data_IF_607698283447
#
_entry.id   IF_607698283447
#
_cell.length_a   1.000
_cell.length_b   1.000
_cell.length_c   1.000
_cell.angle_alpha   90.00
_cell.angle_beta   90.00
_cell.angle_gamma   90.00
#
_symmetry.space_group_name_H-M   'P 1'
#
loop_
_entity.id
_entity.type
_entity.pdbx_description
1 polymer ?
#
# COMPACT_ATOMS: atom_id res chain seq x y z
N UNK A 1 -37.89 -29.53 29.33
CA UNK A 1 -37.47 -29.39 28.15
C UNK A 1 -36.19 -28.45 28.55
N UNK A 2 -34.96 -28.04 28.21
CA UNK A 2 -34.18 -26.87 27.69
C UNK A 2 -33.99 -26.28 25.77
N UNK A 3 -34.59 -25.59 25.93
CA UNK A 3 -34.59 -24.95 24.51
C UNK A 3 -32.66 -24.05 24.46
N UNK A 4 -32.10 -24.75 23.57
CA UNK A 4 -30.87 -24.03 22.65
C UNK A 4 -31.51 -22.64 21.86
N UNK A 5 -30.99 -21.94 22.45
CA UNK A 5 -31.40 -20.33 22.27
C UNK A 5 -29.96 -19.73 21.83
N UNK A 6 -30.05 -19.83 19.99
CA UNK A 6 -28.51 -19.41 19.46
C UNK A 6 -28.62 -17.73 19.74
N UNK A 7 -28.59 -17.20 20.73
CA UNK A 7 -28.06 -15.47 20.44
C UNK A 7 -27.04 -15.26 19.82
N UNK A 8 -27.43 -14.69 18.22
CA UNK A 8 -26.94 -13.93 17.57
C UNK A 8 -26.98 -12.59 17.95
N UNK A 9 -25.75 -11.80 17.46
CA UNK A 9 -25.74 -10.66 18.24
C UNK A 9 -26.66 -9.78 16.93
N UNK A 10 -27.21 -8.63 17.71
CA UNK A 10 -28.07 -7.77 16.66
C UNK A 10 -27.52 -7.28 15.76
N UNK A 11 -28.24 -6.66 14.48
CA UNK A 11 -27.87 -6.33 13.30
C UNK A 11 -27.12 -4.87 13.16
N UNK A 12 -25.93 -4.55 13.67
CA UNK A 12 -25.18 -3.80 13.73
C UNK A 12 -24.07 -3.60 12.96
N UNK A 13 -23.84 -2.44 11.16
CA UNK A 13 -22.98 -2.81 10.28
C UNK A 13 -21.89 -1.52 11.06
N UNK A 14 -21.89 -0.68 11.96
CA UNK A 14 -21.74 0.30 12.34
C UNK A 14 -20.56 -0.68 13.25
N UNK A 15 -20.47 -1.97 13.85
CA UNK A 15 -19.75 -2.86 14.65
C UNK A 15 -18.40 -3.55 14.08
N UNK A 16 -18.86 -3.69 12.00
CA UNK A 16 -17.85 -4.08 10.91
C UNK A 16 -16.70 -3.17 11.21
N UNK A 17 -15.01 -3.87 11.51
CA UNK A 17 -14.06 -3.28 11.47
C UNK A 17 -13.19 -3.63 10.26
N UNK A 18 -12.56 -2.51 9.74
CA UNK A 18 -11.56 -2.80 8.31
C UNK A 18 -10.47 -2.24 8.98
N UNK A 19 -9.26 -3.28 8.85
CA UNK A 19 -7.52 -3.01 9.57
C UNK A 19 -6.97 -3.68 8.62
N UNK A 20 -6.05 -2.97 8.17
CA UNK A 20 -4.79 -2.88 7.23
C UNK A 20 -5.14 -1.89 5.68
N UNK A 21 -6.30 -1.66 5.62
CA UNK A 21 -6.79 -0.94 4.10
C UNK A 21 -6.09 0.76 4.56
N UNK A 22 -5.04 0.89 3.86
CA UNK A 22 -4.13 2.28 3.97
C UNK A 22 -5.12 3.06 2.75
N UNK A 23 -4.70 4.47 3.52
CA UNK A 23 -5.30 5.62 2.47
C UNK A 23 -4.25 5.65 1.50
N UNK A 24 -2.71 4.90 1.16
CA UNK A 24 -2.20 5.35 0.13
C UNK A 24 -1.39 3.61 0.01
N UNK A 25 -1.32 3.68 -1.30
CA UNK A 25 -0.78 2.22 -1.80
C UNK A 25 -0.02 1.97 -3.22
N UNK A 26 0.96 1.84 -3.29
CA UNK A 26 2.08 1.37 -4.43
C UNK A 26 1.46 0.91 -5.70
N UNK A 27 1.23 1.48 -7.02
CA UNK A 27 0.91 0.95 -8.12
C UNK A 27 1.16 -0.35 -8.31
N UNK A 28 0.56 -1.58 -9.07
CA UNK A 28 1.10 -2.63 -8.77
C UNK A 28 1.37 -3.24 -7.73
N UNK A 29 1.71 -3.18 -6.52
CA UNK A 29 1.97 -3.72 -4.97
C UNK A 29 0.21 -4.08 -4.70
N UNK A 30 0.24 -5.67 -4.44
CA UNK A 30 -0.56 -6.27 -3.63
C UNK A 30 -1.47 -5.45 -2.18
N UNK A 31 -2.21 -5.15 -2.03
CA UNK A 31 -2.91 -4.30 -0.87
C UNK A 31 -3.36 -5.26 -0.07
N UNK A 32 -3.33 -5.68 0.93
CA UNK A 32 -4.01 -6.91 2.31
C UNK A 32 -4.65 -5.76 3.33
N UNK A 33 -5.94 -6.44 3.41
CA UNK A 33 -7.06 -5.97 4.71
C UNK A 33 -7.69 -6.97 4.83
N UNK A 34 -8.12 -6.85 6.89
CA UNK A 34 -8.90 -7.77 7.04
C UNK A 34 -10.25 -6.87 7.49
N UNK A 35 -11.63 -7.56 7.43
CA UNK A 35 -12.58 -7.29 7.61
C UNK A 35 -12.78 -8.09 8.81
N UNK A 36 -13.65 -7.79 10.08
CA UNK A 36 -13.99 -8.56 11.41
C UNK A 36 -15.60 -7.39 11.71
N UNK A 37 -16.39 -8.56 11.09
CA UNK A 37 -17.58 -8.56 11.07
C UNK A 37 -18.09 -9.45 12.07
N UNK A 38 -17.34 -10.02 13.37
CA UNK A 38 -17.84 -11.16 14.65
C UNK A 38 -18.98 -10.68 15.63
N UNK A 39 -18.86 -9.28 15.96
CA UNK A 39 -19.40 -8.03 16.86
C UNK A 39 -21.05 -8.13 15.89
N UNK A 40 -21.30 -8.09 14.96
CA UNK A 40 -22.43 -8.03 14.63
C UNK A 40 -23.49 -9.62 13.79
N UNK A 41 -24.88 -9.58 13.72
CA UNK A 41 -25.42 -10.51 13.13
C UNK A 41 -24.45 -11.60 11.66
N UNK A 42 -24.35 -12.13 11.51
CA UNK A 42 -24.40 -13.18 10.33
C UNK A 42 -24.85 -12.36 9.16
N UNK A 43 -24.05 -11.49 7.71
CA UNK A 43 -24.72 -11.11 6.82
C UNK A 43 -23.59 -11.74 5.92
N UNK A 44 -23.65 -11.57 4.61
CA UNK A 44 -23.28 -11.12 3.43
C UNK A 44 -22.44 -10.07 3.62
N UNK A 45 -21.35 -9.99 3.04
CA UNK A 45 -20.18 -9.02 2.83
C UNK A 45 -19.75 -8.75 1.58
N UNK A 46 -19.31 -7.83 0.98
CA UNK A 46 -18.92 -7.75 -0.26
C UNK A 46 -17.86 -6.63 -0.23
N UNK A 47 -17.16 -6.68 -1.11
CA UNK A 47 -15.60 -5.92 -1.42
C UNK A 47 -15.82 -5.85 -2.84
N UNK A 48 -15.93 -4.38 -3.15
CA UNK A 48 -15.96 -3.97 -4.95
C UNK A 48 -15.24 -2.72 -5.29
N UNK A 49 -14.65 -2.16 -6.60
CA UNK A 49 -13.93 -1.54 -6.81
C UNK A 49 -14.66 -0.78 -8.37
N UNK A 50 -14.01 0.55 -8.68
CA UNK A 50 -14.80 0.55 -10.13
C UNK A 50 -14.54 -0.61 -11.17
N UNK A 51 -15.30 -0.79 -12.24
CA UNK A 51 -14.98 -1.80 -13.32
C UNK A 51 -13.97 -2.01 -13.80
N UNK A 52 -13.45 -0.88 -14.24
CA UNK A 52 -11.80 -0.23 -14.14
C UNK A 52 -10.63 -1.14 -14.04
N UNK A 53 -10.80 -1.15 -12.63
CA UNK A 53 -10.19 -2.19 -11.91
C UNK A 53 -10.46 -3.67 -11.73
N UNK A 54 -9.33 -4.14 -11.23
CA UNK A 54 -9.57 -5.83 -11.33
C UNK A 54 -10.14 -5.70 -9.57
N UNK A 55 -11.34 -6.46 -9.69
CA UNK A 55 -12.19 -6.89 -8.64
C UNK A 55 -11.25 -7.35 -7.18
N UNK A 56 -11.40 -6.85 -6.37
CA UNK A 56 -11.07 -7.98 -4.94
C UNK A 56 -11.53 -9.09 -4.59
N UNK A 57 -10.38 -10.07 -4.70
CA UNK A 57 -10.00 -11.31 -3.41
C UNK A 57 -10.85 -10.87 -2.23
N UNK A 58 -11.65 -11.92 -1.83
CA UNK A 58 -12.46 -12.25 -0.78
C UNK A 58 -12.85 -13.17 -0.31
N UNK A 59 -11.71 -13.65 0.60
CA UNK A 59 -11.47 -14.89 1.39
C UNK A 59 -12.13 -14.81 2.56
N UNK A 60 -13.32 -16.37 3.04
CA UNK A 60 -13.81 -16.36 4.35
C UNK A 60 -12.53 -16.82 5.39
N UNK A 61 -12.09 -16.41 6.51
CA UNK A 61 -10.80 -16.87 7.34
C UNK A 61 -11.40 -18.44 7.53
N UNK A 62 -10.63 -19.56 7.81
CA UNK A 62 -11.32 -20.67 8.36
C UNK A 62 -10.89 -21.07 9.74
N UNK A 63 -10.56 -20.10 11.11
CA UNK A 63 -10.40 -20.55 12.06
C UNK A 63 -11.14 -20.02 12.99
N UNK A 64 -11.64 -18.29 12.48
CA UNK A 64 -12.27 -17.14 13.14
C UNK A 64 -13.54 -16.98 12.04
N UNK A 65 -14.64 -17.29 12.89
CA UNK A 65 -16.05 -16.93 12.34
C UNK A 65 -16.30 -15.53 12.27
N UNK A 66 -16.73 -15.21 11.10
CA UNK A 66 -16.96 -14.09 10.37
C UNK A 66 -15.77 -12.67 10.35
N UNK A 67 -14.51 -13.28 10.45
CA UNK A 67 -13.37 -12.73 9.60
C UNK A 67 -13.08 -12.75 7.95
N UNK A 68 -13.05 -11.91 7.49
CA UNK A 68 -12.77 -12.14 6.02
C UNK A 68 -11.00 -11.41 5.92
N UNK A 69 -10.46 -11.82 5.00
CA UNK A 69 -9.10 -11.74 4.04
C UNK A 69 -9.69 -11.30 2.78
N UNK A 70 -9.23 -10.19 2.53
CA UNK A 70 -9.52 -9.06 1.15
C UNK A 70 -8.14 -8.78 0.71
N UNK A 71 -8.02 -9.34 -0.81
CA UNK A 71 -6.79 -8.58 -1.75
C UNK A 71 -7.10 -7.97 -2.79
N UNK A 72 -6.74 -6.75 -2.85
CA UNK A 72 -6.63 -6.15 -4.45
C UNK A 72 -4.92 -5.73 -4.74
N UNK A 73 -5.04 -5.80 -6.26
CA UNK A 73 -3.90 -5.31 -6.51
C UNK A 73 -4.25 -3.80 -7.30
N UNK A 74 -4.10 -2.52 -6.90
CA UNK A 74 -4.42 -1.37 -7.60
C UNK A 74 -3.39 -1.35 -8.64
N UNK A 75 -4.10 -0.71 -9.98
CA UNK A 75 -3.15 -0.56 -10.99
C UNK A 75 -4.15 0.77 -11.27
N UNK A 76 -3.29 1.73 -12.01
CA UNK A 76 -4.05 2.85 -12.72
C UNK A 76 -2.16 3.85 -12.94
N UNK A 77 -3.03 5.35 -12.81
CA UNK A 77 -1.94 6.14 -12.69
C UNK A 77 -1.41 6.98 -11.47
N UNK A 78 -0.17 7.26 -11.07
CA UNK A 78 0.13 7.97 -9.67
C UNK A 78 -0.74 9.36 -9.65
N UNK A 79 -1.30 9.41 -8.31
CA UNK A 79 -1.77 10.06 -7.82
C UNK A 79 -3.65 10.10 -7.83
N UNK A 80 -3.69 9.20 -8.35
CA UNK A 80 -5.46 8.82 -8.98
C UNK A 80 -5.94 8.16 -7.32
N UNK A 81 -6.96 8.55 -6.91
CA UNK A 81 -7.85 7.63 -5.78
C UNK A 81 -8.64 7.28 -6.93
N UNK A 82 -8.19 5.75 -5.63
CA UNK A 82 -9.21 4.09 -6.12
C UNK A 82 -10.10 4.22 -4.82
N UNK A 83 -11.47 4.39 -5.53
CA UNK A 83 -12.61 4.10 -4.65
C UNK A 83 -12.77 2.75 -3.89
N UNK A 84 -12.62 1.87 -3.02
CA UNK A 84 -12.83 0.56 -2.44
C UNK A 84 -14.36 0.89 -1.76
N UNK A 85 -15.44 0.07 -1.91
CA UNK A 85 -16.64 0.07 -1.60
C UNK A 85 -16.71 -1.34 -0.91
N UNK A 86 -17.11 -1.31 0.36
CA UNK A 86 -17.68 -2.42 1.28
C UNK A 86 -18.83 -2.19 1.81
N UNK A 87 -19.43 -3.28 1.35
CA UNK A 87 -20.96 -3.30 2.02
C UNK A 87 -20.79 -4.66 2.74
N UNK A 88 -21.93 -4.59 3.41
CA UNK A 88 -22.66 -5.41 4.72
C UNK A 88 -23.91 -5.38 4.86
N UNK A 89 -24.65 -6.78 3.97
CA UNK A 89 -25.97 -6.78 3.92
C UNK A 89 -26.31 -6.00 2.56
N UNK A 90 -25.57 -6.03 2.03
CA UNK A 90 -26.28 -5.17 0.90
C UNK A 90 -26.06 -3.13 1.14
N UNK A 91 -25.34 -3.20 1.99
CA UNK A 91 -25.32 -1.72 2.74
C UNK A 91 -24.33 -1.60 3.18
N UNK A 92 -23.18 0.01 2.35
CA UNK A 92 -22.47 0.33 2.32
C UNK A 92 -22.09 0.75 3.95
N UNK A 93 -20.37 0.50 4.51
CA UNK A 93 -19.79 0.49 5.73
C UNK A 93 -20.08 2.09 6.02
N UNK A 94 -19.75 2.58 7.44
CA UNK A 94 -19.55 4.08 7.28
C UNK A 94 -18.87 4.66 6.80
N UNK A 95 -17.64 4.19 6.89
CA UNK A 95 -16.13 4.52 6.40
C UNK A 95 -16.21 4.07 5.07
N UNK A 96 -17.54 3.34 4.67
CA UNK A 96 -17.03 2.80 2.99
C UNK A 96 -17.78 4.05 2.10
N UNK A 97 -17.22 4.63 0.73
CA UNK A 97 -16.01 4.10 0.16
C UNK A 97 -14.54 4.47 0.68
N UNK A 98 -13.68 3.70 0.89
CA UNK A 98 -12.05 3.82 1.38
C UNK A 98 -11.63 4.24 0.14
N UNK A 99 -11.23 5.68 0.43
CA UNK A 99 -10.40 6.15 -0.88
C UNK A 99 -8.80 5.72 -0.91
N UNK A 100 -8.09 4.72 -1.62
CA UNK A 100 -6.97 4.75 -1.48
C UNK A 100 -6.21 5.87 -2.39
N UNK A 101 -5.19 6.47 -2.26
CA UNK A 101 -4.24 7.34 -3.17
C UNK A 101 -3.09 6.50 -3.78
N UNK A 102 -2.99 6.34 -5.18
CA UNK A 102 -1.89 5.29 -5.99
C UNK A 102 -0.54 6.13 -5.49
N UNK A 103 0.07 5.78 -5.13
CA UNK A 103 1.54 5.95 -5.25
C UNK A 103 2.78 5.55 -6.30
N UNK A 104 3.62 6.28 -6.85
CA UNK A 104 4.05 5.37 -8.13
C UNK A 104 4.75 4.22 -7.44
N UNK A 105 5.37 3.06 -8.33
CA UNK A 105 5.92 1.93 -8.36
C UNK A 105 7.32 2.03 -8.20
N UNK A 106 7.82 3.26 -7.84
CA UNK A 106 9.37 3.83 -8.15
C UNK A 106 9.13 5.60 -7.18
N UNK A 107 9.79 5.39 -6.38
CA UNK A 107 9.29 7.25 -6.02
C UNK A 107 10.80 7.37 -5.50
N UNK A 108 11.40 7.92 -6.67
CA UNK A 108 12.50 8.66 -6.38
C UNK A 108 12.78 9.66 -5.56
N UNK A 109 12.20 10.17 -4.94
CA UNK A 109 12.12 11.16 -3.78
C UNK A 109 13.14 10.53 -2.74
N UNK A 110 12.70 9.00 -2.59
CA UNK A 110 13.82 8.48 -1.34
C UNK A 110 14.72 7.89 -1.92
N UNK A 111 15.34 8.29 -2.98
CA UNK A 111 16.51 7.74 -3.98
C UNK A 111 17.41 8.68 -2.47
N UNK A 112 18.77 8.37 -2.10
CA UNK A 112 19.90 8.78 -1.72
C UNK A 112 20.85 8.49 -2.56
N UNK A 113 21.81 9.51 -2.54
CA UNK A 113 23.57 9.56 -3.12
C UNK A 113 24.19 10.45 -2.24
N UNK A 114 25.24 9.60 -1.91
CA UNK A 114 26.47 9.69 -0.29
C UNK A 114 27.56 9.60 -0.97
N UNK A 115 28.65 10.43 -0.98
CA UNK A 115 30.19 9.56 -0.77
C UNK A 115 30.20 8.81 0.31
N UNK A 116 31.22 7.89 0.23
CA UNK A 116 31.69 6.86 1.10
C UNK A 116 31.74 7.27 2.38
N UNK A 117 32.10 8.65 3.01
CA UNK A 117 31.92 9.17 3.89
C UNK A 117 30.88 9.60 4.36
N UNK A 118 29.53 9.21 3.85
CA UNK A 118 28.61 9.63 4.45
C UNK A 118 28.35 11.31 3.92
N UNK A 119 29.10 11.86 3.21
CA UNK A 119 29.04 13.60 2.77
C UNK A 119 27.94 12.94 1.21
N UNK A 120 26.92 14.13 1.21
CA UNK A 120 26.23 14.62 0.53
C UNK A 120 26.70 15.84 -0.59
N UNK A 121 27.72 16.27 -0.33
CA UNK A 121 28.20 17.05 -0.98
C UNK A 121 28.72 17.22 -2.42
N UNK A 122 29.02 17.58 -3.32
CA UNK A 122 30.39 17.73 -4.91
C UNK A 122 31.69 17.05 -4.02
N UNK A 123 31.84 15.75 -4.45
CA UNK A 123 32.96 15.42 -3.91
C UNK A 123 34.09 16.22 -4.70
N UNK A 124 34.45 16.98 -3.77
CA UNK A 124 35.93 18.15 -4.55
C UNK A 124 36.89 16.53 -4.08
N UNK A 125 37.22 16.34 -5.13
CA UNK A 125 38.64 15.18 -5.47
C UNK A 125 40.06 16.05 -6.18
N UNK A 126 41.09 15.83 -5.35
CA UNK A 126 42.07 15.99 -6.41
C UNK A 126 42.29 15.02 -7.63
N UNK A 127 42.79 15.80 -8.69
CA UNK A 127 43.14 15.33 -9.99
C UNK A 127 43.84 13.24 -9.78
N UNK A 128 43.53 12.22 -10.11
CA UNK A 128 44.04 10.96 -9.98
C UNK A 128 44.11 10.09 -8.40
N UNK A 129 42.82 10.91 -7.48
CA UNK A 129 42.60 9.86 -6.37
C UNK A 129 41.31 9.28 -6.84
N UNK A 130 41.10 7.96 -6.72
CA UNK A 130 39.11 7.62 -6.54
C UNK A 130 38.83 8.08 -6.01
N UNK A 131 37.45 7.90 -6.37
CA UNK A 131 36.46 8.27 -5.59
C UNK A 131 35.55 7.45 -5.79
N UNK A 132 34.24 7.31 -4.87
CA UNK A 132 33.23 6.17 -4.93
C UNK A 132 31.62 6.92 -3.66
N UNK A 133 30.51 6.84 -4.63
CA UNK A 133 29.12 7.28 -3.89
C UNK A 133 28.63 5.31 -4.30
N UNK A 134 27.70 6.15 -3.19
CA UNK A 134 26.79 5.13 -2.68
C UNK A 134 25.83 5.90 -3.35
N UNK A 135 24.36 4.78 -4.08
CA UNK A 135 23.67 5.44 -4.44
C UNK A 135 22.55 3.64 -3.83
N UNK A 136 21.54 4.77 -2.55
CA UNK A 136 20.31 3.92 -2.05
C UNK A 136 19.14 3.85 -2.42
N UNK A 137 18.61 3.25 -2.84
CA UNK A 137 17.24 2.71 -4.06
C UNK A 137 16.54 2.00 -2.81
N UNK A 138 17.00 1.59 -1.87
CA UNK A 138 16.41 0.39 -1.12
C UNK A 138 14.82 0.95 -0.45
N UNK A 139 14.60 2.35 -0.40
CA UNK A 139 12.97 2.85 -0.47
C UNK A 139 12.52 3.65 -1.34
N UNK A 140 12.64 3.34 -2.35
CA UNK A 140 12.42 3.73 -3.53
C UNK A 140 11.28 3.23 -4.60
N UNK A 141 10.94 1.76 -3.70
CA UNK A 141 10.14 0.75 -4.16
C UNK A 141 11.07 -0.39 -5.06
N UNK A 142 10.18 -0.38 -6.63
CA UNK A 142 11.05 -1.56 -7.77
C UNK A 142 11.76 -0.78 -8.64
N UNK A 143 12.75 -0.43 -8.29
CA UNK A 143 13.52 0.10 -9.10
C UNK A 143 14.05 -0.73 -10.24
N UNK A 144 14.35 -0.83 -11.27
CA UNK A 144 14.49 -2.08 -12.29
C UNK A 144 16.04 -1.30 -13.33
N UNK A 145 15.61 -0.41 -13.52
CA UNK A 145 16.80 -0.35 -14.44
C UNK A 145 17.29 1.61 -13.57
N UNK A 146 18.81 1.63 -13.38
CA UNK A 146 19.56 2.65 -12.80
C UNK A 146 20.41 3.46 -14.01
N UNK A 147 20.41 4.44 -14.07
CA UNK A 147 21.44 5.36 -15.10
C UNK A 147 22.07 6.23 -13.99
N UNK A 148 23.08 6.51 -14.36
CA UNK A 148 24.63 6.87 -13.62
C UNK A 148 24.56 7.73 -15.02
N UNK A 149 25.09 8.97 -14.64
CA UNK A 149 25.88 10.26 -15.56
C UNK A 149 26.79 10.77 -14.64
N UNK A 150 28.13 10.84 -14.64
CA UNK A 150 29.34 11.52 -14.26
C UNK A 150 29.60 12.60 -14.83
N UNK A 151 29.53 13.64 -14.24
CA UNK A 151 30.16 14.81 -14.83
C UNK A 151 31.49 15.44 -14.37
N UNK A 152 32.66 15.32 -14.81
CA UNK A 152 33.69 15.74 -14.34
C UNK A 152 33.72 17.37 -14.69
N UNK A 153 34.30 18.14 -14.00
CA UNK A 153 34.93 19.48 -14.33
C UNK A 153 35.67 19.85 -13.24
N UNK A 154 36.93 19.71 -14.16
CA UNK A 154 38.57 20.35 -14.17
C UNK A 154 38.24 21.76 -14.05
N UNK A 155 38.97 22.12 -12.27
CA UNK A 155 39.78 23.40 -12.35
C UNK A 155 40.74 23.72 -11.90
N UNK A 156 41.91 24.02 -12.94
CA UNK A 156 43.34 24.66 -12.57
C UNK A 156 43.16 25.86 -12.17
N UNK A 157 43.98 25.64 -11.05
CA UNK A 157 44.12 26.55 -10.32
C UNK A 157 45.31 27.39 -10.85
N UNK A 158 45.41 28.65 -11.13
CA UNK A 158 46.87 29.46 -11.37
C UNK A 158 47.39 29.80 -10.59
#
# INVERSE_FOLDING_TARGET
SPFRVIADYPYEPSRVVVTGLQSEAYVGCPVLFDIDASRTREAPIAVTVPPIYQQPLLEKDIALPRLYHARFTPVGEPGCLVPVDITYDGKALPSSPFLIKLLPEVDVNMMTVSGLDGSTRFLDVCASREVAARIDVSKCGNVTDLKVLVLVRIFILK
#
